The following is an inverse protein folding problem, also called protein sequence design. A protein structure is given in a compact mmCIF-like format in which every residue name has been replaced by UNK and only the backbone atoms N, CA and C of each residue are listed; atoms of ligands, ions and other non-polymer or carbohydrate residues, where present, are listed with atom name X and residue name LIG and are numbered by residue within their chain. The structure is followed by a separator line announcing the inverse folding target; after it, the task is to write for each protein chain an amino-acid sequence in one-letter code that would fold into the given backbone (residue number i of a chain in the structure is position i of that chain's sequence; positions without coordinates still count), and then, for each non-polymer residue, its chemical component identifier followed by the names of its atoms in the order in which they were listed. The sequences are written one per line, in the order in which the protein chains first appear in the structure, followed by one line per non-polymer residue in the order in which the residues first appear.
data_IF_611979511737
#
_entry.id   IF_611979511737
#
_cell.length_a   1.000
_cell.length_b   1.000
_cell.length_c   1.000
_cell.angle_alpha   90.00
_cell.angle_beta   90.00
_cell.angle_gamma   90.00
#
_symmetry.space_group_name_H-M   'P 1'
#
loop_
_entity.id
_entity.type
_entity.pdbx_description
1 polymer ?
#
# COMPACT_ATOMS: atom_id res chain seq x y z
N UNK A 1 30.15 -21.66 -8.31
CA UNK A 1 29.33 -21.07 -6.74
C UNK A 1 28.43 -22.03 -6.22
N UNK A 2 28.44 -22.16 -5.24
CA UNK A 2 26.99 -22.99 -4.32
C UNK A 2 26.01 -22.30 -4.58
N UNK A 3 24.86 -23.63 -4.33
CA UNK A 3 23.52 -22.85 -5.21
C UNK A 3 22.84 -21.83 -4.24
N UNK A 4 23.24 -20.72 -4.10
CA UNK A 4 23.08 -19.76 -2.68
C UNK A 4 21.24 -19.32 -2.56
N UNK A 5 20.01 -20.61 -3.32
CA UNK A 5 18.87 -20.36 -3.19
C UNK A 5 18.81 -21.96 -2.00
N UNK A 6 19.54 -22.22 -1.90
CA UNK A 6 19.33 -23.59 -0.78
C UNK A 6 19.79 -23.19 0.44
N UNK A 7 20.08 -22.07 0.45
CA UNK A 7 20.53 -21.86 2.73
C UNK A 7 18.68 -21.68 3.31
N UNK A 8 18.54 -22.67 3.78
CA UNK A 8 17.06 -22.92 4.77
C UNK A 8 16.58 -21.67 5.30
N UNK A 9 17.65 -20.73 5.88
CA UNK A 9 17.72 -19.38 6.15
C UNK A 9 16.62 -18.33 5.09
N UNK A 10 16.51 -18.60 3.78
CA UNK A 10 15.74 -18.13 3.17
C UNK A 10 14.25 -18.34 2.62
N UNK A 11 13.72 -19.93 2.91
CA UNK A 11 12.86 -20.22 2.62
C UNK A 11 11.59 -19.72 3.62
N UNK A 12 12.00 -19.92 5.09
CA UNK A 12 11.34 -19.75 6.00
C UNK A 12 10.33 -18.24 6.00
N UNK A 13 10.99 -17.28 5.83
CA UNK A 13 11.36 -15.60 5.77
C UNK A 13 10.61 -14.55 4.77
N UNK A 14 10.10 -15.05 3.58
CA UNK A 14 9.58 -14.90 2.41
C UNK A 14 8.35 -14.24 2.30
N UNK A 15 7.45 -13.15 2.03
CA UNK A 15 6.38 -12.73 1.64
C UNK A 15 5.24 -13.54 2.20
N UNK A 16 4.32 -13.22 3.33
CA UNK A 16 3.38 -13.14 3.82
C UNK A 16 2.14 -13.35 2.48
N UNK A 17 1.54 -14.80 2.07
CA UNK A 17 0.62 -14.50 1.84
C UNK A 17 -0.80 -13.37 1.95
N UNK A 18 -1.21 -13.08 3.04
CA UNK A 18 -1.68 -12.26 3.71
C UNK A 18 -1.41 -10.59 3.00
N UNK A 19 -0.13 -10.47 2.44
CA UNK A 19 0.47 -9.32 2.16
C UNK A 19 0.29 -9.32 0.37
N UNK A 20 -0.01 -10.31 -0.09
CA UNK A 20 -0.51 -10.48 -1.59
C UNK A 20 -1.90 -10.08 -1.64
N UNK A 21 -3.10 -11.31 -0.70
CA UNK A 21 -4.07 -11.32 -0.64
C UNK A 21 -4.81 -9.49 -0.60
N UNK A 22 -3.70 -8.66 0.12
CA UNK A 22 -4.21 -7.43 0.33
C UNK A 22 -3.53 -6.43 -0.69
N UNK A 23 -2.71 -6.86 -1.42
CA UNK A 23 -2.73 -5.89 -2.39
C UNK A 23 -3.47 -6.63 -3.57
N UNK A 24 -3.94 -7.51 -3.94
CA UNK A 24 -5.03 -8.36 -5.06
C UNK A 24 -6.62 -7.29 -4.18
N UNK A 25 -6.83 -7.45 -2.88
CA UNK A 25 -7.55 -6.62 -2.54
C UNK A 25 -8.02 -5.03 -3.20
N UNK A 26 -6.65 -4.20 -2.52
CA UNK A 26 -6.11 -2.70 -2.84
C UNK A 26 -6.15 -2.52 -4.79
N UNK A 27 -5.96 -3.86 -5.24
CA UNK A 27 -5.48 -3.38 -6.77
C UNK A 27 -7.11 -3.45 -7.41
N UNK A 28 -7.69 -4.53 -7.13
CA UNK A 28 -9.19 -5.04 -7.78
C UNK A 28 -10.13 -3.80 -7.08
N UNK A 29 -9.92 -3.12 -5.81
CA UNK A 29 -11.00 -2.01 -5.64
C UNK A 29 -10.98 -0.71 -6.08
N UNK A 30 -9.40 -0.49 -6.52
CA UNK A 30 -9.17 0.55 -7.92
C UNK A 30 -9.76 0.34 -8.69
N UNK A 31 -9.13 -1.09 -9.49
CA UNK A 31 -10.05 -1.19 -10.74
C UNK A 31 -11.29 -1.56 -10.83
N UNK A 32 -11.91 -1.31 -9.76
CA UNK A 32 -13.55 -1.62 -9.67
C UNK A 32 -14.03 -0.18 -9.52
N UNK A 33 -13.51 0.83 -9.17
CA UNK A 33 -13.71 2.04 -9.30
C UNK A 33 -13.49 2.70 -10.41
N UNK A 34 -11.79 2.60 -10.74
CA UNK A 34 -11.88 3.52 -12.01
C UNK A 34 -13.08 2.40 -13.41
N UNK A 35 -12.73 1.42 -13.10
CA UNK A 35 -14.37 0.69 -14.66
C UNK A 35 -15.61 1.10 -14.00
N UNK A 36 -16.13 1.94 -13.16
CA UNK A 36 -17.33 2.22 -12.28
C UNK A 36 -17.29 4.10 -13.15
N UNK A 37 -15.82 4.91 -13.26
CA UNK A 37 -15.93 6.24 -13.08
C UNK A 37 -16.00 6.28 -14.79
N UNK A 38 -14.77 5.40 -15.46
CA UNK A 38 -14.38 5.42 -16.68
C UNK A 38 -16.11 5.25 -17.54
N UNK A 39 -17.22 4.49 -17.29
CA UNK A 39 -18.39 4.06 -17.76
C UNK A 39 -19.15 5.15 -16.93
N UNK A 40 -19.11 6.18 -16.07
CA UNK A 40 -19.85 6.95 -16.51
C UNK A 40 -19.48 8.35 -17.01
N UNK A 41 -17.90 8.32 -17.14
CA UNK A 41 -17.77 9.29 -18.25
C UNK A 41 -17.98 9.60 -19.47
N UNK A 42 -17.83 8.31 -20.00
CA UNK A 42 -18.21 7.61 -21.22
C UNK A 42 -20.21 8.14 -21.29
N UNK A 43 -20.64 7.51 -20.21
CA UNK A 43 -22.49 8.04 -20.16
C UNK A 43 -22.26 9.37 -20.62
N UNK A 44 -21.15 10.11 -20.05
CA UNK A 44 -21.44 11.55 -20.24
C UNK A 44 -21.17 12.31 -21.39
N UNK A 45 -20.33 11.72 -21.91
CA UNK A 45 -19.67 12.26 -23.29
C UNK A 45 -20.64 11.47 -24.25
N UNK A 46 -21.44 10.15 -24.30
CA UNK A 46 -22.48 10.12 -24.77
C UNK A 46 -23.64 11.14 -24.72
N UNK A 47 -24.10 11.70 -23.70
CA UNK A 47 -24.95 12.22 -23.77
C UNK A 47 -24.75 14.02 -23.97
N UNK A 48 -23.39 14.41 -24.30
CA UNK A 48 -23.17 15.30 -24.58
C UNK A 48 -23.85 15.83 -25.70
N UNK A 49 -22.89 14.84 -27.03
CA UNK A 49 -23.38 14.53 -28.73
C UNK A 49 -24.89 14.92 -28.98
N UNK A 50 -25.79 14.75 -27.97
CA UNK A 50 -27.33 15.00 -28.17
C UNK A 50 -27.25 16.33 -27.19
N UNK A 51 -26.98 16.99 -27.01
CA UNK A 51 -27.34 18.01 -26.08
C UNK A 51 -27.92 19.00 -26.94
N UNK A 52 -29.00 19.45 -26.72
CA UNK A 52 -30.09 20.73 -27.31
C UNK A 52 -29.06 22.25 -27.10
N UNK A 53 -28.36 22.56 -27.99
CA UNK A 53 -27.96 23.47 -28.64
C UNK A 53 -28.72 24.95 -28.75
N UNK A 54 -29.29 25.75 -28.16
CA UNK A 54 -30.25 26.63 -28.89
C UNK A 54 -29.60 27.59 -30.01
N UNK A 55 -28.56 27.92 -30.38
CA UNK A 55 -27.81 28.64 -31.53
C UNK A 55 -27.53 27.33 -32.90
N UNK A 56 -27.76 26.39 -32.35
CA UNK A 56 -27.55 24.83 -33.72
C UNK A 56 -28.88 24.86 -33.70
N UNK A 57 -29.75 24.46 -32.91
CA UNK A 57 -30.63 23.57 -33.03
C UNK A 57 -32.67 24.59 -33.37
N UNK A 58 -33.34 24.01 -33.77
CA UNK A 58 -34.31 24.34 -34.04
C UNK A 58 -35.49 23.83 -32.58
N UNK A 59 -35.82 24.26 -31.85
CA UNK A 59 -36.52 23.81 -30.60
C UNK A 59 -37.68 22.56 -30.89
N UNK A 60 -38.12 22.38 -31.78
CA UNK A 60 -38.94 21.04 -32.45
C UNK A 60 -38.15 19.59 -32.18
N UNK A 61 -36.23 20.13 -32.17
CA UNK A 61 -35.27 19.11 -32.36
C UNK A 61 -34.94 18.62 -31.09
N UNK A 62 -35.89 19.34 -29.77
CA UNK A 62 -35.28 19.42 -28.53
C UNK A 62 -35.65 17.96 -27.82
N UNK A 63 -37.18 17.59 -28.61
CA UNK A 63 -37.78 16.11 -27.82
C UNK A 63 -36.81 15.16 -28.45
N UNK A 64 -36.58 15.23 -29.84
CA UNK A 64 -36.29 14.21 -30.50
C UNK A 64 -34.89 13.95 -30.18
N UNK A 65 -33.53 14.84 -29.85
CA UNK A 65 -32.66 14.88 -29.31
C UNK A 65 -32.33 13.95 -27.81
N UNK A 66 -33.30 14.23 -27.16
CA UNK A 66 -33.70 13.73 -25.59
C UNK A 66 -34.07 12.87 -26.15
N UNK A 67 -34.54 12.00 -26.68
CA UNK A 67 -35.03 10.66 -27.09
C UNK A 67 -34.10 9.42 -27.71
N UNK A 68 -33.20 9.91 -28.76
CA UNK A 68 -31.89 9.62 -29.26
C UNK A 68 -30.93 9.60 -28.41
N UNK A 69 -30.82 10.12 -27.10
CA UNK A 69 -29.61 9.98 -26.02
C UNK A 69 -30.00 9.15 -25.09
N UNK A 70 -31.31 8.79 -24.93
CA UNK A 70 -32.02 7.84 -23.81
C UNK A 70 -31.32 6.62 -24.93
N UNK A 71 -31.70 6.34 -25.89
CA UNK A 71 -31.44 5.06 -26.74
C UNK A 71 -30.20 4.84 -26.59
N UNK A 72 -28.85 6.03 -27.19
CA UNK A 72 -28.01 5.85 -27.09
C UNK A 72 -26.93 5.23 -25.76
N UNK A 73 -27.59 6.06 -24.68
CA UNK A 73 -27.44 5.90 -23.08
C UNK A 73 -27.16 4.24 -23.06
N UNK A 74 -28.94 3.70 -23.30
CA UNK A 74 -29.15 2.44 -22.67
C UNK A 74 -28.68 1.44 -23.92
N UNK A 75 -28.15 1.36 -25.01
CA UNK A 75 -27.98 0.83 -26.24
C UNK A 75 -26.12 0.60 -25.36
N UNK A 76 -25.42 2.04 -25.06
CA UNK A 76 -24.39 1.54 -24.21
C UNK A 76 -24.05 0.61 -23.10
N UNK A 77 -24.94 1.10 -22.49
CA UNK A 77 -25.21 0.31 -21.27
C UNK A 77 -25.36 -0.97 -21.16
N UNK A 78 -26.49 -1.56 -22.44
CA UNK A 78 -26.40 -2.83 -22.46
C UNK A 78 -25.02 -3.71 -23.68
N UNK A 79 -24.25 -3.05 -23.87
CA UNK A 79 -23.19 -3.37 -24.75
C UNK A 79 -21.75 -3.52 -23.87
N UNK A 80 -21.75 -2.56 -22.78
CA UNK A 80 -20.76 -2.71 -21.38
C UNK A 80 -21.93 -4.27 -20.87
N UNK A 81 -22.58 -4.50 -20.52
CA UNK A 81 -23.18 -5.81 -19.68
C UNK A 81 -22.50 -6.75 -20.82
N UNK A 82 -23.13 -6.85 -22.31
CA UNK A 82 -22.68 -8.08 -22.94
C UNK A 82 -21.39 -8.10 -23.51
N UNK A 83 -20.54 -7.16 -23.15
CA UNK A 83 -19.14 -7.52 -22.44
C UNK A 83 -18.23 -8.00 -21.86
N UNK A 84 -18.99 -8.58 -21.12
CA UNK A 84 -18.83 -9.59 -19.68
C UNK A 84 -18.97 -11.15 -20.23
N UNK A 85 -18.46 -12.00 -19.69
CA UNK A 85 -16.40 -12.48 -20.12
C UNK A 85 -16.07 -12.94 -21.13
N UNK A 86 -15.26 -12.02 -21.31
CA UNK A 86 -13.87 -12.05 -22.13
C UNK A 86 -13.31 -13.43 -23.26
N UNK A 87 -14.14 -14.33 -23.81
CA UNK A 87 -13.98 -14.99 -24.62
C UNK A 87 -14.62 -14.40 -25.80
N UNK A 88 -13.86 -14.94 -26.93
CA UNK A 88 -13.92 -15.12 -28.60
C UNK A 88 -16.03 -14.09 -28.83
N UNK A 89 -15.52 -12.81 -28.66
CA UNK A 89 -16.38 -11.36 -29.60
C UNK A 89 -17.19 -11.70 -30.84
N UNK A 90 -18.31 -12.80 -30.92
CA UNK A 90 -19.46 -12.67 -32.02
C UNK A 90 -20.66 -12.06 -31.44
N UNK A 91 -20.51 -10.49 -31.28
CA UNK A 91 -21.73 -9.37 -31.01
C UNK A 91 -22.47 -9.49 -31.92
N UNK A 92 -23.77 -9.59 -31.85
CA UNK A 92 -25.41 -9.55 -33.01
C UNK A 92 -25.97 -8.39 -32.25
N UNK A 93 -25.69 -7.21 -31.38
CA UNK A 93 -26.65 -6.35 -31.19
C UNK A 93 -26.20 -5.10 -31.89
N UNK A 94 -26.40 -4.38 -33.29
CA UNK A 94 -26.28 -3.35 -33.88
C UNK A 94 -24.72 -2.74 -33.62
N UNK A 95 -23.83 -3.38 -34.74
CA UNK A 95 -22.55 -3.04 -35.18
C UNK A 95 -22.14 -1.64 -35.14
N UNK A 96 -23.03 -0.59 -35.50
CA UNK A 96 -22.40 1.21 -34.48
C UNK A 96 -22.20 1.23 -34.00
N UNK A 97 -22.53 0.15 -32.89
CA UNK A 97 -22.01 0.89 -31.21
C UNK A 97 -20.79 0.09 -30.86
N UNK A 98 -20.12 -0.45 -31.71
CA UNK A 98 -19.02 -1.27 -30.98
C UNK A 98 -17.92 -0.12 -32.04
N UNK A 99 -18.66 0.26 -32.98
CA UNK A 99 -17.77 1.61 -33.99
C UNK A 99 -17.87 2.65 -33.54
N UNK A 100 -18.49 2.65 -32.20
CA UNK A 100 -18.59 4.19 -31.74
C UNK A 100 -16.84 4.92 -30.78
N UNK A 101 -16.47 5.72 -31.24
CA UNK A 101 -14.98 6.17 -30.68
C UNK A 101 -15.65 5.90 -29.21
N UNK A 102 -16.41 6.38 -28.13
CA UNK A 102 -16.89 6.60 -27.06
C UNK A 102 -16.61 4.96 -26.36
N UNK A 103 -17.38 4.39 -27.54
CA UNK A 103 -17.24 3.03 -26.72
C UNK A 103 -15.88 2.39 -27.09
N UNK A 104 -15.04 2.56 -28.13
CA UNK A 104 -13.73 2.02 -28.41
C UNK A 104 -12.92 2.79 -27.00
N UNK A 105 -12.72 4.05 -27.13
CA UNK A 105 -11.96 4.95 -25.80
C UNK A 105 -12.24 4.18 -24.57
N UNK A 106 -13.92 3.71 -24.07
CA UNK A 106 -14.18 2.90 -23.09
C UNK A 106 -13.14 1.85 -22.88
N UNK A 107 -13.02 0.82 -24.33
CA UNK A 107 -12.41 -0.35 -23.79
C UNK A 107 -10.39 -0.42 -23.69
N UNK A 108 -10.83 0.66 -24.36
CA UNK A 108 -8.73 1.52 -24.23
C UNK A 108 -8.44 2.12 -22.90
N UNK A 109 -9.51 2.36 -22.17
CA UNK A 109 -9.29 2.85 -20.71
C UNK A 109 -9.60 1.30 -20.08
N UNK A 110 -10.49 0.71 -20.32
CA UNK A 110 -10.39 -0.70 -19.29
C UNK A 110 -9.20 -1.65 -19.89
N UNK A 111 -8.58 -1.77 -20.61
CA UNK A 111 -7.54 -2.58 -20.93
C UNK A 111 -6.20 -2.10 -20.38
N UNK A 112 -6.27 -0.43 -20.38
CA UNK A 112 -5.08 0.21 -19.14
C UNK A 112 -5.23 0.07 -17.71
N UNK A 113 -6.59 -0.16 -17.60
CA UNK A 113 -7.04 -0.48 -15.96
C UNK A 113 -6.58 -1.64 -15.49
N UNK A 114 -6.99 -2.68 -16.16
CA UNK A 114 -6.55 -4.40 -16.53
C UNK A 114 -4.91 -4.49 -16.23
N UNK A 115 -3.93 -3.62 -16.96
CA UNK A 115 -2.40 -3.86 -17.17
C UNK A 115 -2.47 -3.13 -15.93
N UNK A 116 -2.32 -2.09 -15.37
CA UNK A 116 -2.51 -1.37 -14.07
C UNK A 116 -2.33 -2.90 -12.68
N UNK A 117 -3.71 -3.46 -12.64
CA UNK A 117 -3.85 -4.24 -11.79
C UNK A 117 -3.49 -5.52 -12.10
N UNK A 118 -3.00 -6.04 -13.03
CA UNK A 118 -2.06 -7.50 -13.00
C UNK A 118 -0.94 -6.88 -12.76
N UNK A 119 -0.04 -5.50 -12.78
CA UNK A 119 1.07 -4.71 -12.61
C UNK A 119 1.18 -4.97 -10.80
N UNK A 120 0.23 -4.30 -10.45
CA UNK A 120 -0.06 -3.81 -9.45
C UNK A 120 0.41 -4.62 -7.79
N UNK A 121 1.31 -5.94 -8.38
CA UNK A 121 1.85 -6.66 -7.08
C UNK A 121 2.94 -6.13 -7.39
N UNK A 122 3.61 -6.16 -8.26
CA UNK A 122 4.94 -5.52 -9.11
C UNK A 122 5.52 -4.28 -8.51
N UNK A 123 4.51 -3.46 -9.05
CA UNK A 123 4.35 -2.04 -8.52
C UNK A 123 4.46 -1.94 -6.53
N UNK A 124 4.17 -2.70 -6.15
CA UNK A 124 3.78 -2.64 -4.63
C UNK A 124 5.40 -3.27 -4.16
N UNK A 125 5.79 -4.50 -4.90
CA UNK A 125 7.20 -4.89 -5.16
C UNK A 125 8.06 -3.66 -5.23
N UNK A 126 8.08 -2.92 -6.12
CA UNK A 126 9.28 -1.72 -6.65
C UNK A 126 9.24 -0.98 -5.19
N UNK A 127 8.23 -0.63 -4.76
CA UNK A 127 7.99 0.59 -3.87
C UNK A 127 9.16 0.28 -2.42
N UNK A 128 8.52 -1.38 -2.36
CA UNK A 128 8.96 -1.53 -0.64
C UNK A 128 10.90 -1.71 -0.99
N UNK A 129 10.94 -2.03 -2.44
CA UNK A 129 12.50 -2.02 -2.93
C UNK A 129 13.00 -0.58 -2.15
N UNK A 130 12.47 0.22 -3.27
CA UNK A 130 12.58 1.76 -3.03
C UNK A 130 12.99 1.89 -1.79
N UNK A 131 11.94 2.27 -0.94
CA UNK A 131 11.78 2.51 0.26
C UNK A 131 13.30 1.69 1.12
N UNK A 132 13.38 0.29 1.16
CA UNK A 132 14.52 -0.20 1.31
C UNK A 132 15.68 0.35 1.74
N UNK A 133 16.29 0.58 -0.17
CA UNK A 133 16.74 1.46 0.00
C UNK A 133 17.07 3.02 0.12
N UNK A 134 16.29 3.93 0.39
CA UNK A 134 16.09 5.19 0.73
C UNK A 134 16.71 5.02 2.00
N UNK A 135 15.95 3.99 2.83
CA UNK A 135 16.24 4.11 4.10
C UNK A 135 18.08 4.08 4.46
N UNK A 136 18.16 2.81 4.14
CA UNK A 136 20.00 2.60 3.91
C UNK A 136 21.04 3.88 3.57
N UNK A 137 20.25 4.46 2.09
CA UNK A 137 21.06 5.40 2.18
C UNK A 137 21.14 6.60 3.02
N UNK A 138 19.94 6.90 3.49
CA UNK A 138 19.97 7.74 4.95
C UNK A 138 20.48 7.67 5.71
N UNK A 139 20.96 6.19 6.26
CA UNK A 139 22.03 5.58 7.22
C UNK A 139 23.37 5.81 6.94
N UNK A 140 23.79 6.06 5.20
CA UNK A 140 24.87 5.82 4.81
C UNK A 140 25.05 7.62 4.65
N UNK A 141 24.56 8.46 4.66
CA UNK A 141 25.02 9.98 4.42
C UNK A 141 25.13 10.56 5.99
N UNK A 142 24.14 9.83 6.60
CA UNK A 142 24.00 10.43 8.52
C UNK A 142 25.88 9.58 8.61
N UNK A 143 25.81 7.98 8.21
CA UNK A 143 27.17 7.35 8.48
C UNK A 143 28.46 9.14 8.31
N UNK A 144 28.43 9.62 7.30
CA UNK A 144 29.18 10.37 6.77
C UNK A 144 29.34 11.68 6.95
N UNK A 145 27.94 12.37 7.97
CA UNK A 145 28.00 13.76 8.34
C UNK A 145 28.74 12.88 10.10
N UNK A 146 28.82 11.96 10.23
CA UNK A 146 29.55 11.60 11.33
C UNK A 146 30.65 11.41 11.59
N UNK A 147 31.14 10.86 10.35
CA UNK A 147 32.82 10.48 10.23
C UNK A 147 33.43 11.91 10.16
N UNK A 148 32.45 12.81 9.33
CA UNK A 148 33.38 14.14 9.05
C UNK A 148 33.30 14.79 10.28
N UNK A 149 32.28 14.50 11.00
CA UNK A 149 32.60 15.59 12.30
C UNK A 149 32.87 14.38 13.96
N UNK A 150 33.42 13.59 13.59
CA UNK A 150 34.02 12.97 14.70
C UNK A 150 35.02 13.45 15.34
N UNK A 151 35.22 13.41 16.74
CA UNK A 151 36.53 13.76 16.84
C UNK A 151 36.96 12.68 18.41
N UNK A 152 37.63 11.70 18.35
CA UNK A 152 38.51 10.83 19.12
C UNK A 152 38.72 11.36 20.61
N UNK A 153 38.92 12.84 20.88
CA UNK A 153 39.37 13.20 21.84
C UNK A 153 38.06 13.66 23.02
N UNK A 154 36.88 13.47 22.64
CA UNK A 154 35.23 13.47 23.17
C UNK A 154 34.25 12.41 22.95
N UNK A 155 34.79 11.43 22.89
CA UNK A 155 33.74 10.41 22.34
C UNK A 155 32.53 10.17 23.38
N UNK A 156 32.35 10.25 24.25
CA UNK A 156 31.04 10.33 25.50
C UNK A 156 29.92 11.32 25.25
N UNK A 157 30.21 12.61 24.89
CA UNK A 157 29.25 13.59 24.81
C UNK A 157 28.05 13.19 24.05
N UNK A 158 28.47 12.59 22.80
CA UNK A 158 27.78 11.66 21.32
C UNK A 158 27.65 10.71 21.12
N UNK A 159 26.82 9.52 22.08
CA UNK A 159 27.09 7.93 21.98
C UNK A 159 26.52 7.81 20.91
N UNK A 160 25.34 7.86 20.25
CA UNK A 160 24.89 7.99 18.93
C UNK A 160 25.60 8.39 17.73
N UNK A 161 26.06 9.84 17.45
CA UNK A 161 27.46 10.08 16.68
C UNK A 161 28.61 9.31 16.77
N UNK A 162 29.11 8.77 18.09
CA UNK A 162 30.20 7.64 17.87
C UNK A 162 30.29 6.90 17.23
N UNK A 163 28.59 5.77 17.91
CA UNK A 163 29.00 4.52 17.13
C UNK A 163 28.41 4.47 15.54
N UNK A 164 27.83 5.62 14.98
CA UNK A 164 27.58 5.69 13.58
C UNK A 164 28.41 5.80 12.90
N UNK A 165 29.52 7.01 13.31
CA UNK A 165 30.69 6.95 12.65
C UNK A 165 31.54 6.28 12.71
N UNK A 166 31.37 4.75 13.72
CA UNK A 166 32.55 3.93 13.80
C UNK A 166 31.83 2.31 13.06
N UNK A 167 30.89 2.53 12.32
CA UNK A 167 29.57 1.66 12.14
C UNK A 167 30.21 0.37 10.79
N UNK A 168 30.71 -0.67 11.06
CA UNK A 168 31.40 -1.21 9.82
C UNK A 168 30.75 -1.56 8.76
N UNK A 169 29.27 -1.92 8.76
CA UNK A 169 27.96 -1.79 7.58
C UNK A 169 27.58 -1.18 7.04
N UNK A 170 27.67 -0.13 7.29
CA UNK A 170 27.44 1.55 6.53
C UNK A 170 28.98 2.11 6.29
N UNK A 171 30.21 1.75 7.00
CA UNK A 171 31.53 1.55 5.90
C UNK A 171 31.55 0.80 4.68
N UNK A 172 30.79 -1.00 4.86
CA UNK A 172 30.95 -1.39 3.65
C UNK A 172 30.18 -0.96 2.47
N UNK A 173 28.79 -0.68 2.88
CA UNK A 173 28.01 -0.18 2.03
C UNK A 173 28.48 0.95 1.43
N UNK A 174 29.22 2.18 2.26
CA UNK A 174 29.93 3.34 1.15
C UNK A 174 30.95 2.89 0.79
N UNK A 175 31.51 1.88 0.71
CA UNK A 175 32.49 1.82 -0.80
C UNK A 175 32.07 0.58 -1.31
N UNK A 176 30.90 0.13 -1.23
CA UNK A 176 30.23 -0.89 -3.02
C UNK A 176 30.09 -0.40 -3.72
N UNK A 177 30.40 -0.71 -4.59
CA UNK A 177 30.28 0.07 -5.94
C UNK A 177 29.25 -1.02 -6.44
N UNK A 178 28.92 -2.14 -6.38
CA UNK A 178 27.85 -2.69 -6.78
C UNK A 178 26.57 -2.01 -6.29
N UNK A 179 26.22 -1.85 -4.71
CA UNK A 179 25.40 -1.04 -4.30
C UNK A 179 25.41 0.49 -4.72
N UNK A 180 25.87 0.88 -5.13
CA UNK A 180 26.43 2.24 -5.77
C UNK A 180 25.66 2.35 -6.94
N UNK A 181 26.03 1.11 -7.66
CA UNK A 181 25.42 1.24 -9.22
C UNK A 181 23.93 0.87 -9.69
N UNK A 182 23.52 -0.16 -8.13
CA UNK A 182 22.11 -0.24 -7.94
C UNK A 182 20.97 1.12 -7.66
N UNK A 183 21.86 1.43 -6.54
CA UNK A 183 21.30 3.18 -6.16
C UNK A 183 20.64 4.01 -7.82
N UNK A 184 22.20 4.32 -8.49
CA UNK A 184 21.87 4.48 -9.82
C UNK A 184 20.88 3.81 -10.82
N UNK A 185 20.76 2.78 -10.93
CA UNK A 185 19.84 1.71 -11.54
C UNK A 185 18.96 2.26 -11.26
N UNK A 186 18.41 2.75 -10.01
CA UNK A 186 16.98 2.34 -9.34
C UNK A 186 16.45 4.35 -9.18
N UNK A 187 17.58 5.25 -9.79
CA UNK A 187 17.37 6.54 -9.76
C UNK A 187 16.98 7.36 -7.89
N UNK A 188 17.88 6.28 -7.57
CA UNK A 188 17.99 6.69 -5.86
C UNK A 188 19.03 7.28 -5.17
N UNK A 189 18.55 8.68 -5.13
CA UNK A 189 19.58 9.75 -4.22
C UNK A 189 18.38 10.53 -3.57
N UNK A 190 19.64 11.13 -2.67
CA UNK A 190 19.19 12.29 -1.38
C UNK A 190 19.71 13.24 -1.92
N UNK A 191 20.13 13.56 -3.24
CA UNK A 191 20.78 14.93 -3.78
C UNK A 191 19.97 16.14 -3.37
N UNK A 192 18.23 15.96 -4.24
CA UNK A 192 17.33 17.42 -4.65
C UNK A 192 17.39 17.59 -2.36
N UNK A 193 16.87 16.82 -1.51
CA UNK A 193 16.83 16.63 -0.62
C UNK A 193 18.23 16.97 0.38
N UNK A 194 19.44 17.42 0.35
CA UNK A 194 20.15 16.92 0.99
C UNK A 194 20.21 17.97 2.04
N UNK A 195 19.79 19.02 1.77
CA UNK A 195 18.91 20.02 2.86
C UNK A 195 18.80 19.30 4.17
N UNK A 196 17.30 18.77 4.22
CA UNK A 196 16.49 18.09 4.61
C UNK A 196 17.32 16.66 5.28
N UNK A 197 17.96 16.09 4.83
CA UNK A 197 18.85 15.13 5.04
C UNK A 197 19.85 15.47 6.10
N UNK A 198 20.51 16.49 5.82
CA UNK A 198 21.38 16.99 7.10
C UNK A 198 20.74 17.04 8.27
N UNK A 199 19.33 18.47 8.15
CA UNK A 199 18.32 18.52 9.01
C UNK A 199 17.97 18.09 10.14
N UNK A 200 17.48 16.33 9.40
CA UNK A 200 17.14 15.52 10.43
C UNK A 200 18.59 14.81 11.05
N UNK A 201 19.93 15.24 10.35
CA UNK A 201 20.71 14.68 11.07
C UNK A 201 21.08 15.66 12.05
N UNK A 202 20.83 16.62 12.03
CA UNK A 202 21.19 17.73 13.17
C UNK A 202 20.28 17.29 14.37
N UNK A 203 18.87 17.44 13.76
CA UNK A 203 17.52 17.37 14.73
C UNK A 203 18.22 15.53 15.52
N UNK A 204 18.31 14.91 15.37
CA UNK A 204 18.25 13.20 15.82
C UNK A 204 19.16 12.78 16.37
N UNK A 205 20.08 13.15 15.83
CA UNK A 205 21.64 12.87 16.39
C UNK A 205 22.45 13.69 16.70
N UNK A 206 22.44 14.98 16.66
CA UNK A 206 23.57 15.70 17.05
C UNK A 206 22.61 16.93 18.78
N UNK A 207 21.68 16.45 17.98
CA UNK A 207 20.86 17.36 19.26
C UNK A 207 20.40 17.04 20.58
N UNK A 208 21.20 16.21 21.00
CA UNK A 208 21.06 15.28 22.10
C UNK A 208 22.76 15.58 23.01
N UNK A 209 22.53 16.46 23.46
CA UNK A 209 23.56 16.97 24.79
C UNK A 209 22.80 15.72 25.82
N UNK A 210 23.65 15.20 26.37
CA UNK A 210 23.73 14.49 28.24
C UNK A 210 23.21 15.85 28.53
N UNK A 211 22.06 15.53 29.70
CA UNK A 211 21.56 16.82 29.95
C UNK A 211 22.74 17.01 31.31
N UNK A 212 23.34 17.86 31.25
CA UNK A 212 23.83 18.61 32.52
C UNK A 212 23.29 18.82 33.43
N UNK A 213 23.68 17.59 34.72
CA UNK A 213 22.56 17.95 35.88
C UNK A 213 21.89 19.23 36.74
N UNK A 214 20.98 19.13 36.28
CA UNK A 214 20.36 20.44 36.79
C UNK A 214 20.49 20.10 38.41
N UNK A 215 21.45 21.10 39.30
CA UNK A 215 21.12 20.85 40.62
C UNK A 215 20.03 21.10 40.79
N UNK A 216 19.40 20.71 42.03
CA UNK A 216 18.14 20.33 42.30
C UNK A 216 17.77 22.12 42.80
N UNK A 217 17.02 23.25 42.44
CA UNK A 217 16.72 24.85 42.48
C UNK A 217 15.71 24.44 43.66
N UNK A 218 15.34 24.84 44.52
CA UNK A 218 14.21 24.23 45.54
C UNK A 218 13.10 25.42 45.50
N UNK A 219 13.37 26.15 44.89
CA UNK A 219 12.59 27.34 45.05
C UNK A 219 11.90 27.68 43.41
N UNK A 220 10.56 27.12 42.63
CA UNK A 220 9.79 27.40 41.95
C UNK A 220 8.28 26.95 41.58
N UNK A 221 7.16 27.64 42.69
CA UNK A 221 6.15 27.29 42.59
C UNK A 221 5.58 28.18 41.48
N UNK A 222 4.13 27.36 41.09
CA UNK A 222 3.67 28.12 40.34
C UNK A 222 3.44 28.04 38.65
N UNK A 223 2.96 27.20 37.52
CA UNK A 223 1.45 26.98 37.24
C UNK A 223 1.40 26.95 35.91
N UNK A 224 0.38 25.72 35.42
CA UNK A 224 -0.65 25.36 35.82
C UNK A 224 -1.35 24.17 34.79
N UNK A 225 -2.22 23.34 35.45
CA UNK A 225 -3.46 21.97 34.42
C UNK A 225 -4.44 23.17 33.93
N UNK A 226 -4.52 22.68 32.37
CA UNK A 226 -5.79 22.86 31.60
C UNK A 226 -6.28 21.97 30.77
N UNK A 227 -7.39 21.53 30.97
CA UNK A 227 -8.06 20.54 30.21
C UNK A 227 -8.38 20.90 28.75
N UNK A 228 -8.72 19.59 27.42
CA UNK A 228 -9.23 20.54 26.30
C UNK A 228 -10.70 20.40 26.62
N UNK A 229 -10.97 20.64 25.23
CA UNK A 229 -12.55 20.91 25.02
C UNK A 229 -12.15 20.69 23.76
N UNK A 230 -13.62 19.74 23.46
CA UNK A 230 -13.89 19.48 22.25
C UNK A 230 -15.68 19.35 21.85
N UNK A 231 -15.97 19.59 20.66
CA UNK A 231 -16.95 19.77 20.14
C UNK A 231 -17.60 20.89 19.31
N UNK A 232 -17.74 20.72 17.71
CA UNK A 232 -18.98 21.05 17.01
C UNK A 232 -18.68 20.87 15.87
N UNK A 233 -19.65 20.37 14.88
CA UNK A 233 -20.51 20.02 13.98
C UNK A 233 -20.10 20.03 12.63
N UNK A 234 -20.20 19.03 11.56
CA UNK A 234 -20.16 18.43 10.58
C UNK A 234 -20.98 19.69 9.27
N UNK A 235 -19.84 19.46 7.76
CA UNK A 235 -20.86 19.48 6.63
C UNK A 235 -19.94 19.59 5.54
N UNK A 236 -19.89 19.18 4.10
CA UNK A 236 -19.42 19.33 3.07
C UNK A 236 -18.88 18.55 2.18
N UNK A 237 -19.40 17.71 1.41
CA UNK A 237 -19.24 17.20 0.05
C UNK A 237 -17.53 16.31 -0.32
N UNK A 238 -17.51 15.58 -1.43
CA UNK A 238 -17.06 14.46 -1.76
C UNK A 238 -16.03 14.80 -3.42
N UNK A 239 -15.12 14.87 -3.00
CA UNK A 239 -13.85 14.24 -4.27
C UNK A 239 -12.67 13.67 -3.78
N UNK A 240 -11.52 12.64 -3.86
CA UNK A 240 -11.78 12.12 -5.07
C UNK A 240 -10.46 10.76 -4.81
N UNK A 241 -10.34 9.68 -5.71
CA UNK A 241 -9.39 9.06 -5.90
C UNK A 241 -8.90 8.47 -5.18
N UNK A 242 -8.55 7.19 -4.33
CA UNK A 242 -7.63 6.20 -3.95
C UNK A 242 -7.56 6.55 -2.49
N UNK A 243 -7.47 7.60 -1.84
CA UNK A 243 -7.03 7.87 -0.32
C UNK A 243 -7.61 7.59 0.35
N UNK A 244 -9.65 7.24 -0.12
CA UNK A 244 -10.54 6.88 0.92
C UNK A 244 -10.13 5.33 1.33
N UNK A 245 -8.50 5.26 1.50
CA UNK A 245 -8.64 3.57 2.18
C UNK A 245 -7.10 4.65 3.09
N UNK A 246 -6.84 5.59 3.37
CA UNK A 246 -5.65 6.06 3.84
C UNK A 246 -6.25 6.63 5.18
N UNK A 247 -8.26 7.08 5.04
CA UNK A 247 -8.70 7.92 5.96
C UNK A 247 -8.96 6.85 7.15
N UNK A 248 -9.50 5.36 6.70
CA UNK A 248 -9.79 4.69 7.90
C UNK A 248 -8.63 4.42 8.72
N UNK A 249 -6.81 4.65 8.25
CA UNK A 249 -5.83 5.07 9.73
C UNK A 249 -5.82 6.59 10.39
N UNK A 250 -6.50 7.14 10.59
CA UNK A 250 -6.52 8.05 10.78
C UNK A 250 -7.12 8.86 12.33
N UNK A 251 -8.37 8.04 12.92
CA UNK A 251 -8.78 7.44 13.82
C UNK A 251 -8.12 7.49 15.55
N UNK A 252 -6.67 7.09 15.40
CA UNK A 252 -5.68 7.44 16.06
C UNK A 252 -4.75 8.19 16.44
N UNK A 253 -4.92 9.57 15.26
CA UNK A 253 -3.72 10.90 15.97
C UNK A 253 -4.52 11.26 16.84
N UNK A 254 -4.28 10.88 18.03
CA UNK A 254 -4.35 11.47 19.20
C UNK A 254 -2.99 12.39 19.32
N UNK A 255 -2.49 13.34 19.00
CA UNK A 255 -1.40 13.77 19.49
C UNK A 255 -0.63 13.86 20.45
N UNK A 256 0.12 13.00 20.98
CA UNK A 256 1.30 12.67 21.68
C UNK A 256 2.50 12.53 21.34
N UNK A 257 2.96 14.22 21.31
CA UNK A 257 4.83 14.22 21.00
C UNK A 257 5.51 13.25 22.09
N UNK A 258 6.03 12.46 20.84
CA UNK A 258 6.56 11.02 21.54
C UNK A 258 7.86 11.24 22.28
N UNK A 259 7.84 10.54 23.56
CA UNK A 259 9.33 11.17 24.60
C UNK A 259 10.24 9.64 23.72
N UNK A 260 10.86 10.03 22.97
CA UNK A 260 11.71 8.97 22.64
C UNK A 260 12.76 8.84 23.86
N UNK A 261 13.48 7.36 23.79
CA UNK A 261 13.85 6.83 25.45
C UNK A 261 15.42 7.48 25.34
N UNK A 262 15.86 7.65 26.63
CA UNK A 262 16.48 7.94 27.39
C UNK A 262 18.24 7.47 26.48
N UNK A 263 19.18 8.09 26.97
CA UNK A 263 20.55 7.70 25.90
C UNK A 263 21.05 6.64 26.93
N UNK A 264 20.43 6.45 28.15
CA UNK A 264 21.17 5.32 28.88
C UNK A 264 20.48 4.19 28.66
N UNK A 265 19.35 3.45 27.47
CA UNK A 265 18.85 2.69 27.33
C UNK A 265 20.10 2.30 25.56
N UNK A 266 20.81 2.87 25.61
CA UNK A 266 21.76 2.44 24.40
C UNK A 266 23.00 2.09 24.97
N UNK A 267 23.26 2.52 25.72
CA UNK A 267 24.62 2.15 26.10
C UNK A 267 25.02 1.11 26.24
N UNK A 268 24.40 -0.44 26.15
CA UNK A 268 24.77 -1.54 26.77
C UNK A 268 24.24 -2.49 25.46
N UNK A 269 24.35 -1.73 24.26
CA UNK A 269 23.43 -2.27 23.30
C UNK A 269 24.57 -2.57 22.11
N UNK A 270 24.59 -3.64 21.02
CA UNK A 270 25.63 -4.18 20.32
C UNK A 270 25.19 -3.06 18.61
N UNK A 271 26.19 -3.10 17.94
CA UNK A 271 25.73 -2.30 16.66
C UNK A 271 24.56 -2.20 15.91
N UNK A 272 24.43 -3.60 16.03
CA UNK A 272 23.00 -4.32 15.36
C UNK A 272 21.77 -3.59 15.69
N UNK A 273 21.40 -4.01 17.38
CA UNK A 273 20.42 -3.06 17.95
C UNK A 273 20.40 -1.55 18.03
N UNK A 274 21.21 -0.97 18.09
CA UNK A 274 21.41 0.50 17.46
C UNK A 274 20.99 0.85 16.24
N UNK A 275 21.56 0.07 14.84
CA UNK A 275 20.70 0.16 13.82
C UNK A 275 19.10 0.13 13.61
N UNK A 276 19.02 -1.39 14.52
CA UNK A 276 17.76 -1.37 14.58
C UNK A 276 16.77 -0.73 15.29
N UNK A 277 17.44 -0.17 16.54
CA UNK A 277 16.32 0.89 17.35
C UNK A 277 16.00 2.46 16.36
N UNK A 278 17.46 2.90 15.66
CA UNK A 278 17.56 4.06 14.59
C UNK A 278 16.20 3.56 14.00
N UNK A 279 16.34 2.87 12.90
CA UNK A 279 15.36 2.94 12.26
C UNK A 279 13.98 2.58 12.49
N UNK A 280 13.87 1.84 13.71
CA UNK A 280 12.49 1.73 14.11
C UNK A 280 11.91 2.99 15.35
N UNK A 281 12.52 3.51 15.54
CA UNK A 281 12.53 4.61 16.83
C UNK A 281 12.82 6.18 16.12
N UNK A 282 13.57 6.54 15.15
CA UNK A 282 13.73 7.29 14.43
C UNK A 282 13.11 7.81 13.14
N UNK A 283 13.40 6.57 12.33
CA UNK A 283 13.01 6.85 10.93
C UNK A 283 11.41 6.63 10.74
N UNK A 284 10.92 5.39 11.24
CA UNK A 284 9.67 5.05 10.99
C UNK A 284 8.66 4.96 12.30
N UNK A 285 9.40 5.75 13.36
CA UNK A 285 8.57 6.45 14.16
C UNK A 285 7.30 7.97 13.09
N UNK A 286 6.42 8.35 13.95
CA UNK A 286 5.29 9.10 13.47
C UNK A 286 6.45 10.39 13.68
N UNK A 287 6.83 11.28 12.56
CA UNK A 287 7.40 12.19 12.10
C UNK A 287 8.48 12.44 10.89
N UNK A 288 9.04 13.61 10.96
CA UNK A 288 9.11 14.20 9.45
C UNK A 288 9.66 13.31 8.51
N UNK A 289 10.94 12.14 8.53
CA UNK A 289 11.39 11.09 8.09
C UNK A 289 10.61 10.07 7.46
N UNK A 290 9.31 10.01 8.27
CA UNK A 290 8.48 8.79 8.23
C UNK A 290 7.71 9.26 7.18
N UNK A 291 6.72 10.64 7.56
CA UNK A 291 6.51 11.48 6.36
C UNK A 291 6.72 11.75 5.33
N UNK A 292 7.65 11.90 5.14
CA UNK A 292 8.62 12.10 3.78
C UNK A 292 8.58 10.61 3.02
N UNK A 293 8.76 9.70 3.44
CA UNK A 293 8.56 8.67 3.14
C UNK A 293 7.21 8.39 2.35
N UNK A 294 6.12 8.64 3.31
CA UNK A 294 4.76 8.50 3.01
C UNK A 294 4.01 8.74 1.93
N UNK A 295 4.60 10.36 1.82
CA UNK A 295 4.63 11.26 0.54
C UNK A 295 5.06 10.43 -0.82
N UNK A 296 6.02 9.63 -0.65
CA UNK A 296 6.41 8.92 -1.90
C UNK A 296 5.34 7.62 -2.23
N UNK A 297 4.96 7.31 -1.51
CA UNK A 297 4.52 5.47 -1.51
C UNK A 297 2.81 5.78 -0.99
N UNK A 298 1.59 5.83 -1.54
CA UNK A 298 0.46 5.57 -1.16
C UNK A 298 0.05 4.82 -0.62
N UNK A 299 0.88 3.58 -0.04
CA UNK A 299 0.61 2.37 0.59
C UNK A 299 1.73 2.00 1.46
N UNK A 300 2.40 3.12 2.31
CA UNK A 300 3.28 3.11 2.94
C UNK A 300 2.67 2.65 3.82
N UNK A 301 2.09 2.40 4.48
CA UNK A 301 2.11 1.82 6.14
C UNK A 301 1.54 0.16 6.02
N UNK A 302 1.24 -0.37 4.61
CA UNK A 302 1.52 -1.66 4.58
C UNK A 302 3.02 -2.15 4.29
N UNK A 303 3.64 -0.83 3.37
CA UNK A 303 5.07 -1.13 2.65
C UNK A 303 6.15 -0.81 3.92
N UNK A 304 5.77 0.18 4.48
CA UNK A 304 7.15 0.11 5.69
C UNK A 304 6.68 -0.85 6.73
N UNK A 305 5.46 -2.26 6.97
CA UNK A 305 5.85 -3.43 7.56
C UNK A 305 6.48 -3.93 7.36
N UNK A 306 6.72 -4.36 5.45
CA UNK A 306 7.42 -5.10 4.55
C UNK A 306 9.26 -4.51 5.07
N UNK A 307 9.02 -3.37 4.59
CA UNK A 307 10.54 -2.63 4.93
C UNK A 307 11.27 -2.94 6.17
N UNK A 308 10.38 -2.45 7.10
CA UNK A 308 11.21 -2.73 8.28
C UNK A 308 11.59 -3.89 8.74
N UNK A 309 10.81 -5.31 8.43
CA UNK A 309 10.78 -6.57 8.33
C UNK A 309 12.55 -6.98 7.61
N UNK A 310 12.51 -6.49 6.30
CA UNK A 310 13.36 -6.98 5.56
C UNK A 310 14.86 -6.09 6.17
N UNK A 311 14.79 -4.97 6.49
CA UNK A 311 16.11 -4.03 7.68
C UNK A 311 16.05 -4.94 8.43
N UNK A 312 15.55 -4.90 9.56
CA UNK A 312 15.68 -6.28 10.92
C UNK A 312 16.09 -7.02 10.22
N UNK A 313 16.59 -7.93 9.21
CA UNK A 313 17.00 -8.70 8.28
C UNK A 313 18.24 -8.64 8.38
N UNK A 314 18.15 -7.96 7.00
CA UNK A 314 19.36 -7.05 6.21
C UNK A 314 20.32 -6.84 7.60
N UNK A 315 20.21 -6.04 8.22
CA UNK A 315 21.18 -5.86 10.06
C UNK A 315 21.35 -7.15 10.78
N UNK A 316 20.55 -8.19 10.86
CA UNK A 316 21.48 -9.72 11.49
C UNK A 316 21.55 -9.93 10.32
N UNK A 317 21.96 -10.19 9.07
CA UNK A 317 22.19 -10.38 8.32
C UNK A 317 24.34 -10.22 8.05
N UNK A 318 24.83 -9.37 9.04
CA UNK A 318 26.18 -8.58 8.94
C UNK A 318 27.03 -9.77 8.96
N UNK A 319 26.43 -11.03 9.50
CA UNK A 319 27.81 -11.86 10.02
C UNK A 319 27.87 -12.98 9.19
N UNK A 320 27.35 -13.03 7.64
CA UNK A 320 27.76 -13.83 6.91
C UNK A 320 28.88 -13.03 5.47
N UNK A 321 29.18 -11.37 5.82
CA UNK A 321 29.91 -10.57 4.94
C UNK A 321 30.08 -10.91 3.56
N UNK A 322 28.38 -11.20 3.02
CA UNK A 322 28.02 -11.77 1.61
C UNK A 322 27.07 -10.54 1.47
N UNK A 323 27.30 -9.44 0.78
CA UNK A 323 26.27 -8.20 0.73
C UNK A 323 25.41 -8.47 -0.96
N UNK A 324 26.13 -9.36 -1.68
CA UNK A 324 25.79 -9.98 -2.66
C UNK A 324 24.43 -10.59 -2.21
N UNK A 325 24.36 -11.39 -1.03
CA UNK A 325 22.78 -11.95 -0.80
C UNK A 325 22.01 -11.29 -0.39
N UNK A 326 21.92 -9.56 0.28
CA UNK A 326 21.11 -8.99 0.34
C UNK A 326 20.76 -8.50 -1.38
N UNK A 327 21.21 -8.33 -2.07
CA UNK A 327 20.74 -7.32 -3.36
C UNK A 327 20.01 -8.83 -4.05
N UNK A 328 20.36 -9.98 -3.88
CA UNK A 328 19.79 -11.48 -4.40
C UNK A 328 18.14 -11.63 -3.88
N UNK A 329 18.17 -11.25 -2.60
CA UNK A 329 16.79 -11.03 -1.60
C UNK A 329 15.87 -10.50 -3.03
N UNK A 330 16.11 -9.71 -4.12
CA UNK A 330 15.33 -9.04 -5.23
C UNK A 330 14.79 -10.38 -5.87
N UNK A 331 15.71 -10.79 -6.37
CA UNK A 331 15.26 -11.31 -7.73
C UNK A 331 15.43 -13.01 -7.01
N UNK A 332 15.12 -13.33 -5.83
CA UNK A 332 14.57 -14.15 -5.15
C UNK A 332 13.24 -15.07 -6.01
N UNK A 333 13.05 -15.92 -6.33
CA UNK A 333 12.42 -16.44 -7.61
C UNK A 333 10.63 -16.54 -6.71
N UNK A 334 10.51 -17.07 -5.18
CA UNK A 334 9.27 -16.91 -4.66
C UNK A 334 8.17 -15.50 -4.99
N UNK A 335 8.87 -14.42 -5.41
CA UNK A 335 8.53 -13.18 -5.90
C UNK A 335 7.74 -13.53 -7.45
N UNK A 336 8.02 -14.05 -7.87
CA UNK A 336 7.69 -14.89 -8.69
C UNK A 336 6.61 -15.97 -9.05
N UNK A 337 6.43 -16.47 -7.33
CA UNK A 337 5.54 -17.61 -6.95
C UNK A 337 4.52 -17.02 -6.45
N UNK A 338 4.60 -15.94 -5.97
CA UNK A 338 3.60 -14.76 -5.16
C UNK A 338 2.63 -13.78 -6.39
N UNK A 339 3.33 -13.47 -7.31
CA UNK A 339 3.00 -12.74 -8.60
C UNK A 339 2.29 -13.59 -9.47
N UNK A 340 2.66 -14.95 -9.17
CA UNK A 340 1.48 -16.19 -10.11
C UNK A 340 0.60 -16.39 -9.32
N UNK A 341 0.60 -16.43 -8.07
CA UNK A 341 -0.73 -16.74 -6.85
C UNK A 341 -1.17 -15.48 -6.97
N UNK A 342 -1.07 -13.93 -7.14
CA UNK A 342 -1.75 -12.82 -7.43
C UNK A 342 -2.62 -12.63 -8.24
N UNK A 343 -1.77 -12.76 -9.92
CA UNK A 343 -2.54 -12.69 -10.99
C UNK A 343 -3.89 -14.01 -11.49
N UNK A 344 -3.30 -15.10 -10.98
CA UNK A 344 -4.29 -16.01 -10.82
C UNK A 344 -5.44 -15.75 -10.25
N UNK A 345 -5.51 -15.11 -8.98
CA UNK A 345 -6.23 -14.94 -8.07
C UNK A 345 -7.21 -13.66 -8.72
N UNK A 346 -6.65 -12.57 -8.99
CA UNK A 346 -7.63 -11.69 -10.12
C UNK A 346 -8.31 -11.61 -11.21
N UNK A 347 -7.72 -12.40 -12.06
CA UNK A 347 -7.95 -13.31 -13.32
C UNK A 347 -9.28 -14.69 -12.88
N UNK A 348 -9.02 -14.86 -11.93
CA UNK A 348 -10.06 -15.67 -11.59
C UNK A 348 -11.65 -15.17 -11.15
N UNK A 349 -11.18 -13.81 -10.31
CA UNK A 349 -12.33 -13.54 -9.63
C UNK A 349 -12.87 -12.27 -10.91
N UNK A 350 -12.31 -11.89 -11.75
CA UNK A 350 -13.03 -10.95 -12.72
C UNK A 350 -13.79 -12.15 -13.92
N UNK A 351 -13.10 -13.27 -14.20
CA UNK A 351 -13.90 -14.40 -14.77
C UNK A 351 -15.27 -14.84 -14.48
N UNK A 352 -15.30 -14.66 -13.05
CA UNK A 352 -16.30 -15.69 -12.33
C UNK A 352 -17.06 -14.29 -11.05
N UNK A 353 -16.82 -13.23 -12.04
CA UNK A 353 -17.53 -11.97 -11.09
C UNK A 353 -18.95 -12.16 -10.61
N UNK A 354 -20.32 -12.52 -11.67
CA UNK A 354 -21.37 -12.26 -11.69
C UNK A 354 -21.80 -13.61 -10.94
N UNK A 355 -20.79 -15.00 -10.90
CA UNK A 355 -20.88 -16.09 -10.10
C UNK A 355 -21.30 -16.00 -8.59
N UNK A 356 -20.14 -15.22 -8.51
CA UNK A 356 -19.70 -14.72 -7.00
C UNK A 356 -20.55 -13.84 -6.91
N UNK A 357 -21.13 -12.33 -6.78
CA UNK A 357 -22.12 -11.87 -6.60
C UNK A 357 -23.13 -12.08 -6.55
N UNK A 358 -23.97 -13.48 -7.36
CA UNK A 358 -25.07 -14.24 -7.18
C UNK A 358 -24.46 -15.36 -5.97
N UNK A 359 -24.02 -15.97 -6.01
CA UNK A 359 -23.58 -16.51 -4.48
C UNK A 359 -23.60 -15.95 -3.50
N UNK A 360 -23.18 -14.47 -3.37
CA UNK A 360 -23.23 -13.96 -2.20
C UNK A 360 -24.58 -13.18 -1.78
N UNK A 361 -25.20 -13.11 -3.38
CA UNK A 361 -26.79 -12.29 -2.74
C UNK A 361 -27.66 -13.44 -2.32
N UNK A 362 -27.50 -14.46 -2.55
CA UNK A 362 -28.14 -15.99 -2.24
C UNK A 362 -27.69 -15.90 -0.41
N UNK A 363 -26.53 -15.33 -0.22
CA UNK A 363 -26.47 -16.10 1.27
C UNK A 363 -26.38 -14.46 2.23
N UNK A 364 -26.23 -13.13 1.64
CA UNK A 364 -26.58 -11.85 1.77
C UNK A 364 -27.96 -12.29 2.27
N UNK A 365 -29.11 -12.41 2.02
CA UNK A 365 -30.47 -12.43 2.47
C UNK A 365 -30.82 -12.11 3.97
N UNK A 366 -30.40 -12.14 4.52
CA UNK A 366 -30.45 -12.13 6.16
C UNK A 366 -29.66 -10.80 6.70
N UNK A 367 -28.63 -10.20 5.79
CA UNK A 367 -28.11 -9.10 5.95
C UNK A 367 -28.74 -7.58 5.45
N UNK A 368 -28.46 -7.04 5.73
CA UNK A 368 -29.06 -5.28 5.26
C UNK A 368 -28.53 -5.81 4.02
N UNK A 369 -29.56 -5.80 2.72
CA UNK A 369 -28.56 -5.59 1.39
C UNK A 369 -27.91 -4.22 0.87
N UNK A 370 -28.93 -3.29 1.26
CA UNK A 370 -28.86 -1.51 1.28
C UNK A 370 -26.82 -1.08 1.45
N UNK A 371 -26.58 -1.62 2.27
CA UNK A 371 -25.14 -1.40 3.37
C UNK A 371 -24.12 -2.20 2.84
N UNK A 372 -23.91 -3.60 2.13
CA UNK A 372 -23.05 -4.41 1.84
C UNK A 372 -21.63 -3.36 1.16
N UNK A 373 -20.97 -2.75 2.02
CA UNK A 373 -19.51 -1.62 1.45
C UNK A 373 -18.87 -2.72 0.11
N UNK A 374 -18.90 -2.14 -0.53
CA UNK A 374 -17.54 -2.64 -1.76
C UNK A 374 -16.73 -3.48 -1.37
N UNK A 375 -16.00 -2.85 -0.19
CA UNK A 375 -14.51 -3.57 -0.05
C UNK A 375 -15.35 -5.35 0.40
N UNK A 376 -15.88 -5.58 1.68
CA UNK A 376 -16.39 -6.43 1.99
C UNK A 376 -17.50 -7.66 0.56
N UNK A 377 -17.69 -6.61 -0.14
CA UNK A 377 -17.95 -7.74 -1.42
C UNK A 377 -16.71 -8.07 -2.14
N UNK A 378 -15.69 -7.23 -2.30
CA UNK A 378 -14.44 -8.07 -2.94
C UNK A 378 -13.72 -8.76 -2.04
N UNK A 379 -13.72 -8.75 -0.60
CA UNK A 379 -12.95 -9.77 -0.10
C UNK A 379 -14.15 -10.96 0.07
N UNK A 380 -14.68 -10.93 -0.24
CA UNK A 380 -15.62 -11.89 -0.20
C UNK A 380 -15.62 -12.91 -1.63
N UNK A 381 -15.58 -12.09 -2.70
CA UNK A 381 -15.41 -12.26 -4.00
C UNK A 381 -13.71 -13.21 -4.25
N UNK A 382 -12.99 -12.61 -3.99
CA UNK A 382 -11.28 -12.81 -3.53
C UNK A 382 -11.43 -13.88 -2.42
N UNK A 383 -12.02 -14.36 -1.52
CA UNK A 383 -12.48 -15.47 -0.60
C UNK A 383 -13.09 -16.75 -1.56
N UNK A 384 -14.04 -16.65 -2.00
CA UNK A 384 -14.58 -17.16 -3.16
C UNK A 384 -13.66 -17.76 -4.21
N UNK A 385 -12.83 -17.27 -4.94
CA UNK A 385 -11.85 -17.34 -6.23
C UNK A 385 -10.87 -18.25 -5.27
N UNK A 386 -9.96 -17.78 -4.19
CA UNK A 386 -9.54 -18.93 -3.42
C UNK A 386 -9.92 -20.36 -3.32
N UNK A 387 -11.12 -20.09 -2.47
CA UNK A 387 -11.51 -21.25 -1.70
C UNK A 387 -11.65 -22.47 -3.15
N UNK A 388 -12.56 -21.71 -4.07
CA UNK A 388 -13.00 -22.87 -4.84
C UNK A 388 -11.84 -23.11 -6.10
N UNK A 389 -10.96 -22.74 -6.07
CA UNK A 389 -10.04 -22.92 -7.59
C UNK A 389 -8.57 -23.06 -6.37
N UNK A 390 -8.06 -22.67 -5.57
CA UNK A 390 -6.60 -22.72 -5.22
C UNK A 390 -6.81 -24.37 -4.24
N UNK A 391 -7.11 -25.37 -4.55
CA UNK A 391 -6.58 -26.85 -4.01
C UNK A 391 -5.86 -26.68 -3.07
N UNK A 392 -4.21 -26.49 -3.40
CA UNK A 392 -3.19 -26.26 -2.23
C UNK A 392 -3.52 -25.38 -0.99
N UNK A 393 -4.40 -24.50 -1.01
CA UNK A 393 -4.75 -24.13 0.32
C UNK A 393 -5.87 -24.62 1.14
N UNK A 394 -6.12 -25.21 2.55
CA UNK A 394 -6.81 -25.45 3.53
C UNK A 394 -7.98 -24.91 3.42
N UNK A 395 -9.33 -24.60 3.30
CA UNK A 395 -10.34 -23.59 3.54
C UNK A 395 -10.48 -22.73 4.88
N UNK A 396 -10.15 -23.33 6.11
CA UNK A 396 -9.89 -22.97 7.09
C UNK A 396 -9.08 -21.80 7.15
N UNK A 397 -7.89 -21.87 6.35
CA UNK A 397 -6.56 -21.15 6.31
C UNK A 397 -7.25 -19.89 5.77
N UNK A 398 -7.53 -19.80 4.44
CA UNK A 398 -8.12 -18.66 3.64
C UNK A 398 -9.59 -18.06 4.42
N UNK A 399 -10.23 -18.79 4.76
CA UNK A 399 -10.87 -18.01 5.64
C UNK A 399 -10.65 -17.11 6.43
N UNK A 400 -9.64 -17.70 7.78
CA UNK A 400 -9.02 -16.83 8.51
C UNK A 400 -8.72 -15.78 8.03
N UNK A 401 -7.98 -15.86 7.11
CA UNK A 401 -6.86 -14.61 6.46
C UNK A 401 -7.80 -13.55 5.41
N UNK A 402 -8.98 -13.97 5.34
CA UNK A 402 -10.05 -13.06 4.75
C UNK A 402 -10.66 -12.50 5.65
N UNK A 403 -10.80 -12.86 6.68
CA UNK A 403 -12.02 -12.31 8.48
C UNK A 403 -10.96 -11.90 8.80
N UNK A 404 -9.23 -12.05 8.83
CA UNK A 404 -8.59 -11.01 9.43
C UNK A 404 -8.51 -9.54 8.68
N UNK A 405 -8.63 -9.76 7.04
CA UNK A 405 -8.35 -8.82 6.22
C UNK A 405 -9.48 -7.72 5.96
N UNK A 406 -10.94 -8.68 6.62
CA UNK A 406 -11.80 -7.34 7.03
C UNK A 406 -12.18 -6.68 8.56
N UNK A 407 -11.05 -7.33 8.93
CA UNK A 407 -10.70 -6.45 10.02
C UNK A 407 -10.01 -4.99 10.19
N UNK A 408 -9.24 -5.38 9.30
CA UNK A 408 -8.35 -3.97 8.62
C UNK A 408 -8.55 -3.28 7.65
N UNK A 409 -9.72 -3.32 6.83
CA UNK A 409 -10.13 -2.82 5.45
C UNK A 409 -11.64 -2.84 6.33
N UNK A 410 -12.15 -2.94 6.60
CA UNK A 410 -13.88 -3.18 6.65
C UNK A 410 -14.08 -2.37 7.72
N UNK A 411 -15.90 -2.26 8.66
CA UNK A 411 -15.95 -2.02 9.44
C UNK A 411 -16.04 -3.06 10.56
N UNK A 412 -16.19 -2.44 12.42
CA UNK A 412 -16.15 -3.44 13.38
C UNK A 412 -17.45 -4.50 13.13
N UNK A 413 -18.05 -4.51 11.83
CA UNK A 413 -18.96 -5.58 11.83
C UNK A 413 -18.70 -6.24 10.68
N UNK A 414 -17.76 -6.04 9.32
CA UNK A 414 -17.42 -6.86 8.10
C UNK A 414 -16.22 -8.14 8.46
N UNK A 415 -15.84 -8.31 9.50
CA UNK A 415 -15.43 -9.34 9.88
C UNK A 415 -16.41 -11.03 10.81
N UNK A 416 -17.92 -10.08 11.18
CA UNK A 416 -18.71 -10.97 11.50
C UNK A 416 -19.30 -11.59 10.16
N UNK A 417 -20.14 -10.47 9.44
CA UNK A 417 -20.74 -10.61 7.86
C UNK A 417 -19.88 -11.61 7.16
N UNK A 418 -18.55 -11.32 6.96
CA UNK A 418 -17.94 -12.30 6.25
C UNK A 418 -17.83 -13.29 6.08
N UNK A 419 -17.57 -13.57 7.63
CA UNK A 419 -17.49 -15.41 8.19
C UNK A 419 -19.09 -15.94 7.91
N UNK A 420 -20.05 -14.97 8.57
CA UNK A 420 -21.59 -15.40 8.04
C UNK A 420 -21.67 -16.11 6.84
N UNK A 421 -21.69 -15.22 5.43
CA UNK A 421 -21.60 -15.29 4.29
C UNK A 421 -20.63 -16.61 3.68
N UNK A 422 -19.43 -16.61 3.91
CA UNK A 422 -18.59 -17.77 4.02
C UNK A 422 -18.88 -19.27 4.34
N UNK A 423 -19.43 -19.01 5.42
CA UNK A 423 -20.44 -20.67 5.95
C UNK A 423 -21.29 -20.96 5.51
N UNK A 424 -22.16 -20.06 5.43
CA UNK A 424 -23.52 -20.29 4.59
C UNK A 424 -22.81 -20.86 3.21
N UNK A 425 -22.44 -20.42 2.14
CA UNK A 425 -21.72 -21.14 0.69
C UNK A 425 -21.12 -22.31 1.27
N UNK A 426 -20.24 -22.39 2.41
CA UNK A 426 -19.46 -23.45 2.39
C UNK A 426 -20.59 -24.61 2.62
N UNK A 427 -21.74 -24.32 3.68
CA UNK A 427 -23.07 -25.68 3.98
C UNK A 427 -23.58 -25.61 2.52
N UNK A 428 -23.91 -24.57 1.67
CA UNK A 428 -24.19 -24.85 0.50
C UNK A 428 -23.62 -26.11 -0.67
N UNK A 429 -22.11 -25.92 -0.33
CA UNK A 429 -21.63 -26.54 -1.54
C UNK A 429 -20.99 -27.70 -1.27
N UNK A 430 -20.99 -28.14 -0.10
CA UNK A 430 -20.99 -29.68 0.80
C UNK A 430 -22.47 -30.49 1.47
N UNK A 431 -23.39 -30.22 0.15
CA UNK A 431 -24.59 -31.06 0.08
C UNK A 431 -24.99 -31.28 -1.30
#
# INVERSE_FOLDING_TARGET
MPNLANRPFMENFLIPRRFVRIKALQNLYAYTISKVAHKNETIEQVKKDFTFDPFLHTPDQKEPLAKQQSIAVAAFTEAVAAAFPMQDFAYVGNKKMEQSSHFLHYLEALKKEETLLQNGFNQSKKSIYTGILYTLLLLVEWYKLAKATYNPAQPAAHLLKTHLAQDPLLEELYHNASWMNAMGKNGISWVKDQDQVQNWYRQFIETREVPKSYGADPNNNNRSLLKPICDEEFLGEAQSSTAAYSDVCEEHRQASTPKLPLEIEFQKRSSVELLEDMFQKIIFQEGPINDFLAMTDLYWDEHKRMVKKFLTRIFTMRFTQDFSAFMLFWDHPKWAIEEGFYNRLLTTVIQNDALYEAMIGQNAEKWDRERILLTDKLILKLALAELLNFKDIPFKVSINEYIEIAKWYGTSKSACFINGVLEGILKGLNK
#
